data_IF_740974856842
#
_entry.id   IF_740974856842
#
_cell.length_a   1.000
_cell.length_b   1.000
_cell.length_c   1.000
_cell.angle_alpha   90.00
_cell.angle_beta   90.00
_cell.angle_gamma   90.00
#
_symmetry.space_group_name_H-M   'P 1'
#
loop_
_entity.id
_entity.type
_entity.pdbx_description
1 polymer ?
#
# COMPACT_ATOMS: atom_id res chain seq x y z
N UNK A 1 1.43 -18.33 -20.53
CA UNK A 1 -0.09 -17.70 -19.90
C UNK A 1 0.68 -16.89 -18.16
N UNK A 2 1.04 -18.48 -17.35
CA UNK A 2 1.33 -17.68 -15.44
C UNK A 2 2.33 -17.20 -15.72
N UNK A 3 3.79 -16.51 -16.35
CA UNK A 3 4.48 -15.59 -15.94
C UNK A 3 4.28 -14.12 -16.51
N UNK A 4 3.71 -14.53 -17.74
CA UNK A 4 2.95 -13.21 -17.94
C UNK A 4 1.71 -11.96 -17.08
N UNK A 5 0.91 -13.24 -16.82
CA UNK A 5 0.05 -12.79 -15.87
C UNK A 5 0.49 -11.89 -14.03
N UNK A 6 1.94 -12.93 -13.83
CA UNK A 6 2.64 -12.47 -12.85
C UNK A 6 2.93 -11.47 -12.71
N UNK A 7 4.19 -11.20 -14.01
CA UNK A 7 4.49 -9.94 -14.37
C UNK A 7 3.77 -8.89 -14.44
N UNK A 8 2.26 -8.95 -14.41
CA UNK A 8 0.78 -7.94 -14.90
C UNK A 8 0.76 -7.42 -13.55
N UNK A 9 0.66 -8.87 -12.34
CA UNK A 9 -0.09 -8.82 -11.20
C UNK A 9 0.75 -8.19 -9.72
N UNK A 10 2.27 -8.66 -9.93
CA UNK A 10 2.94 -7.92 -9.32
C UNK A 10 3.24 -6.58 -8.73
N UNK A 11 3.45 -6.00 -9.88
CA UNK A 11 3.63 -4.52 -9.88
C UNK A 11 2.63 -3.84 -9.74
N UNK A 12 0.81 -4.30 -10.32
CA UNK A 12 -0.17 -3.48 -9.15
C UNK A 12 -0.27 -3.74 -7.94
N UNK A 13 0.76 -4.98 -7.27
CA UNK A 13 0.20 -4.83 -5.50
C UNK A 13 1.15 -4.22 -5.13
N UNK A 14 2.35 -4.03 -5.76
CA UNK A 14 3.52 -2.68 -5.13
C UNK A 14 3.16 -1.20 -4.81
N UNK A 15 2.85 -0.82 -3.87
CA UNK A 15 2.78 0.65 -3.60
C UNK A 15 4.31 1.09 -3.92
N UNK A 16 3.81 2.37 -4.27
CA UNK A 16 4.77 3.56 -5.19
C UNK A 16 4.11 4.40 -4.28
N UNK A 17 3.54 5.35 -4.00
CA UNK A 17 2.98 6.28 -2.98
C UNK A 17 1.56 6.02 -2.35
N UNK A 18 2.10 6.39 -1.14
CA UNK A 18 0.68 6.61 -0.23
C UNK A 18 0.68 7.77 0.36
N UNK A 19 -0.36 8.37 0.46
CA UNK A 19 -0.52 9.75 1.17
C UNK A 19 -2.20 9.86 1.76
N UNK A 20 -2.39 10.51 2.55
CA UNK A 20 -3.50 11.09 3.63
C UNK A 20 -4.10 12.19 2.26
N UNK A 21 -5.64 12.00 2.40
CA UNK A 21 -6.41 12.86 1.87
C UNK A 21 -6.66 13.76 2.80
N UNK A 22 -7.07 15.33 2.23
CA UNK A 22 -7.56 16.25 3.01
C UNK A 22 -9.13 15.99 3.49
N UNK A 23 -9.58 15.34 3.49
CA UNK A 23 -10.65 14.89 4.60
C UNK A 23 -10.44 13.96 5.46
N UNK A 24 -9.03 13.56 5.34
CA UNK A 24 -8.44 12.85 6.94
C UNK A 24 -9.10 11.65 7.09
N UNK A 25 -9.96 11.18 6.41
CA UNK A 25 -10.81 9.77 6.58
C UNK A 25 -10.40 8.92 5.14
N UNK A 26 -9.86 9.27 4.57
CA UNK A 26 -9.01 8.17 3.07
C UNK A 26 -7.48 8.94 2.73
N UNK A 27 -7.43 7.19 2.12
CA UNK A 27 -5.81 7.49 1.80
C UNK A 27 -6.19 7.64 0.15
N UNK A 28 -4.96 8.17 -0.39
CA UNK A 28 -4.71 7.67 -2.11
C UNK A 28 -3.39 7.20 -2.06
N UNK A 29 -3.51 5.67 -3.01
CA UNK A 29 -2.76 4.71 -3.07
C UNK A 29 -2.39 4.73 -4.59
N UNK A 30 -0.82 4.77 -4.53
CA UNK A 30 -0.47 4.59 -5.92
C UNK A 30 0.35 3.50 -6.16
N UNK A 31 0.04 2.59 -6.80
CA UNK A 31 0.70 1.15 -7.39
C UNK A 31 1.55 1.02 -8.40
N UNK A 32 2.46 0.86 -8.83
CA UNK A 32 3.18 0.23 -10.27
C UNK A 32 2.21 -0.04 -11.12
N UNK A 33 2.83 -0.07 -12.06
CA UNK A 33 2.01 -0.70 -13.32
C UNK A 33 2.70 -1.13 -14.38
N UNK A 34 2.64 -1.81 -15.29
CA UNK A 34 3.67 -2.28 -16.27
C UNK A 34 3.24 -1.34 -17.93
N UNK A 35 2.11 -0.73 -17.28
CA UNK A 35 1.48 0.47 -18.31
C UNK A 35 1.89 1.87 -17.94
N UNK A 36 1.69 3.01 -18.70
CA UNK A 36 2.21 4.07 -18.16
C UNK A 36 0.81 4.67 -17.19
N UNK A 37 0.10 4.11 -16.60
CA UNK A 37 -1.02 4.90 -15.81
C UNK A 37 -0.38 4.30 -14.41
N UNK A 38 0.31 4.41 -13.67
CA UNK A 38 0.03 3.93 -12.14
C UNK A 38 -1.83 3.90 -11.64
N UNK A 39 -2.08 2.83 -11.01
CA UNK A 39 -3.03 2.74 -10.75
C UNK A 39 -3.20 3.42 -9.63
N UNK A 40 -4.17 4.49 -9.63
CA UNK A 40 -4.47 5.39 -8.16
C UNK A 40 -5.59 4.99 -7.67
N UNK A 41 -6.20 4.69 -6.81
CA UNK A 41 -7.63 4.41 -5.98
C UNK A 41 -7.11 4.80 -4.64
N UNK A 42 -8.58 5.40 -4.26
CA UNK A 42 -8.72 6.38 -2.41
C UNK A 42 -8.94 4.94 -1.74
N UNK A 43 -8.68 4.89 -0.75
CA UNK A 43 -9.08 3.63 0.30
C UNK A 43 -9.72 4.25 1.50
N UNK A 44 -10.52 4.36 1.72
CA UNK A 44 -11.01 4.63 3.62
C UNK A 44 -10.07 4.15 4.78
N UNK A 45 -9.90 4.78 5.54
CA UNK A 45 -9.01 4.57 6.88
C UNK A 45 -9.74 3.14 7.45
N UNK A 46 -10.86 3.37 7.76
CA UNK A 46 -11.80 1.98 8.40
C UNK A 46 -11.27 0.73 7.19
N UNK A 47 -10.90 0.97 6.24
CA UNK A 47 -10.60 -0.59 5.80
C UNK A 47 -8.69 -0.59 4.78
N UNK A 48 -8.72 -0.30 5.29
CA UNK A 48 -7.11 -0.36 5.59
C UNK A 48 -5.87 -1.00 6.99
N UNK A 49 -5.28 -1.74 6.90
CA UNK A 49 -4.63 -2.00 8.20
C UNK A 49 -3.37 -2.48 7.59
N UNK A 50 -2.52 -2.22 8.49
CA UNK A 50 -1.21 -2.82 8.07
C UNK A 50 -0.73 -3.75 9.29
N UNK A 51 -0.16 -5.33 8.93
CA UNK A 51 0.37 -6.48 9.92
C UNK A 51 1.68 -6.04 10.72
N UNK A 52 2.09 -5.39 9.70
CA UNK A 52 3.74 -4.87 10.56
C UNK A 52 3.59 -3.03 10.72
N UNK A 53 4.13 -2.89 11.63
CA UNK A 53 4.52 -1.10 11.94
C UNK A 53 6.25 -0.95 11.57
N UNK A 54 6.18 0.04 11.34
CA UNK A 54 7.21 0.99 10.63
C UNK A 54 9.02 -0.64 10.86
N UNK A 55 8.92 -0.74 12.32
CA UNK A 55 10.25 -1.21 12.53
C UNK A 55 10.34 -3.01 12.87
N UNK A 56 8.80 -3.43 12.14
CA UNK A 56 8.79 -4.77 11.63
C UNK A 56 10.24 -5.20 11.09
N UNK A 57 10.63 -6.90 11.11
CA UNK A 57 12.44 -6.98 10.31
C UNK A 57 11.36 -7.51 8.73
N UNK A 58 11.98 -7.32 8.04
CA UNK A 58 11.99 -7.11 6.34
C UNK A 58 11.57 -6.16 5.32
N UNK A 59 12.10 -6.35 4.09
CA UNK A 59 12.03 -5.28 3.23
C UNK A 59 10.95 -4.78 2.62
N UNK A 60 9.87 -5.53 2.95
CA UNK A 60 8.52 -4.90 2.52
C UNK A 60 7.37 -4.98 3.86
N UNK A 61 6.95 -4.37 3.76
CA UNK A 61 5.55 -3.82 4.71
C UNK A 61 3.92 -4.50 3.60
N UNK A 62 3.11 -5.67 4.04
CA UNK A 62 1.80 -5.63 3.98
C UNK A 62 1.17 -4.85 4.36
N UNK A 63 0.65 -3.97 3.33
CA UNK A 63 -1.15 -3.60 3.60
C UNK A 63 -2.09 -4.43 3.10
N UNK A 64 -3.65 -4.51 3.97
CA UNK A 64 -4.66 -5.25 3.87
C UNK A 64 -5.12 -4.20 3.54
N UNK A 65 -5.86 -4.33 2.55
CA UNK A 65 -7.32 -3.38 2.17
C UNK A 65 -8.41 -4.53 2.02
N UNK A 66 -9.55 -4.12 2.60
CA UNK A 66 -10.61 -5.02 2.89
C UNK A 66 -11.71 -4.87 2.05
N UNK A 67 -11.95 -6.00 1.27
CA UNK A 67 -12.54 -6.51 0.00
C UNK A 67 -11.41 -6.13 -1.13
N UNK A 68 -10.00 -6.76 -1.06
CA UNK A 68 -8.82 -7.25 -2.14
C UNK A 68 -8.39 -8.53 -1.64
N UNK A 69 -8.20 -9.45 -2.59
CA UNK A 69 -8.03 -10.94 -2.49
C UNK A 69 -6.19 -10.98 -2.22
N UNK A 70 -5.72 -9.94 -1.94
CA UNK A 70 -4.29 -9.81 -2.28
C UNK A 70 -3.73 -8.30 -1.56
N UNK A 71 -3.16 -8.42 -0.29
CA UNK A 71 -2.49 -7.38 0.20
C UNK A 71 -1.17 -6.85 -0.34
N UNK A 72 -0.85 -5.55 -0.38
CA UNK A 72 -0.32 -4.56 -1.02
C UNK A 72 1.06 -4.51 0.00
N UNK A 73 2.07 -4.41 -0.83
CA UNK A 73 3.59 -4.08 -0.60
C UNK A 73 4.08 -3.23 -0.74
N UNK A 74 4.65 -2.03 0.26
CA UNK A 74 5.28 -1.32 0.58
C UNK A 74 6.66 -1.83 0.75
N UNK A 75 7.58 -1.40 -0.25
CA UNK A 75 8.99 -1.39 0.06
C UNK A 75 9.59 -0.42 0.88
N UNK A 76 10.31 -0.98 2.09
CA UNK A 76 11.17 -0.16 3.03
C UNK A 76 12.25 1.13 2.48
N UNK A 77 12.70 0.29 1.36
CA UNK A 77 13.84 1.35 0.92
C UNK A 77 13.83 2.00 -0.12
N UNK A 78 13.01 1.70 -1.19
CA UNK A 78 12.60 2.28 -2.26
C UNK A 78 11.47 2.95 -2.30
N UNK A 79 10.66 3.13 -1.35
CA UNK A 79 9.06 3.58 -0.86
C UNK A 79 8.89 4.51 -0.74
N UNK A 80 9.14 5.99 -0.70
CA UNK A 80 9.02 7.57 -0.27
C UNK A 80 7.64 7.02 0.34
N UNK A 81 7.76 6.56 1.82
CA UNK A 81 6.93 7.48 3.06
C UNK A 81 7.12 9.23 2.91
N UNK A 82 6.69 10.01 2.36
CA UNK A 82 6.62 10.98 2.30
C UNK A 82 6.13 11.47 3.48
N UNK A 83 5.30 10.90 4.60
CA UNK A 83 4.93 11.31 5.83
C UNK A 83 4.97 9.76 6.25
N UNK A 84 6.17 9.01 7.21
CA UNK A 84 6.47 7.74 8.22
C UNK A 84 5.48 8.16 9.15
N UNK A 85 5.07 9.39 10.26
CA UNK A 85 4.12 9.41 11.33
C UNK A 85 2.35 9.10 10.69
N UNK A 86 2.33 9.77 9.71
CA UNK A 86 0.82 9.39 9.33
C UNK A 86 0.48 8.08 9.07
N UNK A 87 1.99 6.79 8.37
CA UNK A 87 1.84 5.95 8.28
C UNK A 87 1.71 4.62 9.77
N UNK A 88 2.71 5.39 10.38
CA UNK A 88 1.92 5.12 12.06
C UNK A 88 1.10 5.29 12.92
N UNK A 89 0.57 6.37 12.56
CA UNK A 89 -0.74 7.10 13.63
C UNK A 89 -1.72 6.44 12.42
N UNK A 90 -1.95 6.02 11.44
CA UNK A 90 -3.31 5.59 10.63
C UNK A 90 -3.24 4.31 10.06
N UNK A 91 -1.95 3.66 9.61
CA UNK A 91 -1.97 2.49 8.97
C UNK A 91 -1.64 1.41 9.63
N UNK A 92 -0.61 1.56 10.51
CA UNK A 92 0.30 0.55 11.38
C UNK A 92 -0.80 0.69 12.61
N UNK A 93 -1.73 1.65 12.93
CA UNK A 93 -2.59 0.70 13.87
C UNK A 93 -3.53 -0.68 13.54
N UNK A 94 -2.83 -2.03 13.85
CA UNK A 94 -3.17 -2.95 14.05
C UNK A 94 -5.04 -2.95 14.36
N UNK A 95 -5.69 -2.26 13.20
CA UNK A 95 -7.00 -2.39 13.25
C UNK A 95 -7.45 -3.68 12.29
N UNK A 96 -8.30 -4.81 12.81
CA UNK A 96 -8.11 -6.25 12.53
C UNK A 96 -7.38 -7.43 12.69
#
# INVERSE_FOLDING_TARGET
GAIFGACIVYPARCIRRLYLLKDGSSIGVVTYALWPSARKFTVPLEQISSQTGLEGSGIFHKINIRNRWLSHLINKREGKFYNKTIYETVIALKRF
#
